data_IF_433198291736
#
_entry.id   IF_433198291736
#
_cell.length_a   1.000
_cell.length_b   1.000
_cell.length_c   1.000
_cell.angle_alpha   90.00
_cell.angle_beta   90.00
_cell.angle_gamma   90.00
#
_symmetry.space_group_name_H-M   'P 1'
#
loop_
_entity.id
_entity.type
_entity.pdbx_description
1 polymer ?
#
# COMPACT_ATOMS: atom_id res chain seq x y z
N UNK A 1 7.37 -6.97 -11.69
CA UNK A 1 6.33 -7.46 -11.20
C UNK A 1 4.92 -6.48 -11.49
N UNK A 2 4.58 -6.61 -12.44
CA UNK A 2 3.08 -5.26 -13.06
C UNK A 2 2.12 -5.89 -12.48
N UNK A 3 1.86 -5.23 -11.60
CA UNK A 3 0.33 -5.34 -10.78
C UNK A 3 -1.07 -5.09 -11.84
N UNK A 4 -1.21 -5.95 -12.62
CA UNK A 4 -2.36 -5.71 -13.51
C UNK A 4 -2.79 -7.03 -14.35
N UNK A 5 -1.38 -8.46 -13.80
CA UNK A 5 -1.99 -9.37 -14.66
C UNK A 5 -3.27 -9.95 -13.78
N UNK A 6 -4.39 -10.50 -15.54
CA UNK A 6 -5.27 -11.23 -15.09
C UNK A 6 -5.03 -12.68 -14.15
N UNK A 7 -5.91 -12.70 -12.97
CA UNK A 7 -5.79 -13.77 -12.25
C UNK A 7 -5.55 -15.22 -13.16
N UNK A 8 -4.92 -15.87 -12.72
CA UNK A 8 -4.98 -17.34 -14.27
C UNK A 8 -6.23 -18.06 -14.31
N UNK A 9 -7.16 -17.97 -15.38
CA UNK A 9 -8.00 -19.01 -15.20
C UNK A 9 -7.36 -20.68 -15.54
N UNK A 10 -7.22 -21.11 -14.28
CA UNK A 10 -6.66 -22.16 -14.28
C UNK A 10 -8.24 -23.57 -14.79
N UNK A 11 -9.14 -22.99 -14.82
CA UNK A 11 -10.31 -23.97 -15.09
C UNK A 11 -10.78 -24.38 -16.02
N UNK A 12 -10.64 -25.42 -16.76
CA UNK A 12 -11.30 -25.81 -17.91
C UNK A 12 -9.83 -26.41 -18.74
N UNK A 13 -8.68 -26.33 -18.61
CA UNK A 13 -6.98 -26.56 -19.23
C UNK A 13 -7.39 -27.81 -19.13
N UNK A 14 -7.37 -28.31 -20.74
CA UNK A 14 -6.96 -30.16 -20.86
C UNK A 14 -5.58 -30.02 -21.24
N UNK A 15 -4.40 -29.30 -20.13
CA UNK A 15 -3.41 -29.52 -20.98
C UNK A 15 -2.44 -29.37 -19.23
N UNK A 16 -1.26 -30.28 -19.07
CA UNK A 16 -0.50 -29.88 -18.00
C UNK A 16 0.03 -28.50 -17.63
N UNK A 17 0.53 -27.49 -16.83
CA UNK A 17 1.11 -26.58 -17.15
C UNK A 17 2.55 -26.82 -15.74
N UNK A 18 3.73 -26.46 -16.48
CA UNK A 18 4.93 -26.13 -15.17
C UNK A 18 4.77 -25.38 -14.55
N UNK A 19 4.68 -25.76 -13.24
CA UNK A 19 4.88 -24.80 -11.99
C UNK A 19 5.85 -24.81 -10.94
N UNK A 20 6.27 -24.35 -10.67
CA UNK A 20 7.86 -24.22 -9.81
C UNK A 20 7.10 -24.25 -8.23
N UNK A 21 7.19 -25.08 -7.36
CA UNK A 21 6.58 -25.19 -5.91
C UNK A 21 7.54 -24.74 -4.77
N UNK A 22 7.28 -23.17 -4.90
CA UNK A 22 8.56 -22.67 -3.34
C UNK A 22 7.90 -22.39 -1.98
N UNK A 23 8.71 -23.32 -0.98
CA UNK A 23 8.07 -23.70 0.22
C UNK A 23 8.77 -22.70 1.37
N UNK A 24 8.24 -21.50 1.62
CA UNK A 24 8.68 -20.70 2.34
C UNK A 24 9.04 -21.31 3.70
N UNK A 25 10.25 -20.83 4.75
CA UNK A 25 9.82 -21.20 6.20
C UNK A 25 9.25 -21.10 7.08
N UNK A 26 7.52 -20.31 6.78
CA UNK A 26 6.67 -19.98 7.25
C UNK A 26 5.43 -21.56 6.90
N UNK A 27 6.65 -22.94 6.79
CA UNK A 27 5.32 -23.31 6.19
C UNK A 27 4.48 -23.75 4.99
N UNK A 28 4.51 -21.92 4.29
CA UNK A 28 3.32 -21.84 3.26
C UNK A 28 4.15 -22.05 1.98
N UNK A 29 2.92 -22.20 1.11
CA UNK A 29 3.81 -22.83 -0.12
C UNK A 29 3.20 -21.65 -1.17
N UNK A 30 3.69 -20.96 -1.89
CA UNK A 30 3.42 -20.30 -3.11
C UNK A 30 3.95 -21.18 -4.29
N UNK A 31 2.89 -20.89 -5.63
CA UNK A 31 2.68 -22.15 -6.81
C UNK A 31 3.59 -21.07 -8.16
N UNK A 32 4.75 -20.86 -8.34
CA UNK A 32 4.79 -19.91 -9.62
C UNK A 32 4.54 -20.35 -10.82
N UNK A 33 3.48 -19.88 -11.88
CA UNK A 33 3.67 -20.94 -13.29
C UNK A 33 4.58 -20.52 -13.95
N UNK A 34 5.39 -21.47 -14.93
CA UNK A 34 6.54 -21.22 -15.45
C UNK A 34 5.93 -21.39 -16.73
N UNK A 35 6.61 -20.79 -17.94
CA UNK A 35 6.30 -21.21 -19.66
C UNK A 35 7.03 -22.45 -19.61
N UNK A 36 8.24 -22.95 -19.16
CA UNK A 36 8.66 -24.51 -19.00
C UNK A 36 9.68 -24.67 -18.04
N UNK A 37 9.92 -25.92 -17.93
CA UNK A 37 11.34 -26.44 -17.29
C UNK A 37 11.94 -26.95 -18.19
N UNK A 38 13.25 -26.14 -18.10
CA UNK A 38 14.20 -26.73 -18.43
C UNK A 38 15.37 -27.61 -17.67
N UNK A 39 15.46 -28.47 -18.23
CA UNK A 39 15.86 -29.57 -17.26
C UNK A 39 17.21 -29.67 -16.64
N UNK A 40 17.56 -30.44 -15.81
CA UNK A 40 18.42 -30.47 -14.53
C UNK A 40 20.17 -30.52 -15.08
N UNK A 41 20.49 -30.47 -16.39
CA UNK A 41 21.79 -30.19 -16.57
C UNK A 41 22.56 -29.74 -17.13
N UNK A 42 22.61 -28.26 -16.52
CA UNK A 42 23.37 -27.26 -16.37
C UNK A 42 23.82 -26.74 -14.48
N UNK A 43 25.07 -27.00 -14.85
CA UNK A 43 25.87 -26.19 -13.48
C UNK A 43 26.10 -25.03 -14.09
N UNK A 44 25.46 -23.83 -13.11
CA UNK A 44 25.01 -22.47 -13.34
C UNK A 44 25.67 -21.50 -12.28
N UNK A 45 27.02 -20.89 -12.60
CA UNK A 45 27.81 -19.87 -11.81
C UNK A 45 26.75 -18.88 -11.86
N UNK A 46 26.51 -18.28 -10.19
CA UNK A 46 25.75 -16.96 -9.91
C UNK A 46 26.96 -16.48 -9.54
N UNK A 47 26.85 -14.84 -10.21
CA UNK A 47 27.50 -14.09 -10.05
C UNK A 47 26.32 -12.60 -9.56
N UNK A 48 27.11 -12.43 -8.30
CA UNK A 48 26.51 -11.17 -7.47
C UNK A 48 26.33 -9.82 -8.82
N UNK A 49 25.31 -9.36 -9.17
CA UNK A 49 24.72 -8.12 -9.84
C UNK A 49 24.83 -7.28 -8.76
N UNK A 50 25.72 -5.76 -9.20
CA UNK A 50 26.29 -4.62 -8.18
C UNK A 50 25.73 -4.48 -7.55
N UNK A 51 25.79 -3.21 -6.51
CA UNK A 51 25.11 -2.68 -5.21
C UNK A 51 23.84 -2.06 -6.18
N UNK A 52 24.16 -1.33 -7.50
CA UNK A 52 22.90 -0.95 -8.38
C UNK A 52 21.60 -1.63 -7.64
N UNK A 53 21.47 -2.84 -8.19
CA UNK A 53 20.24 -3.76 -7.75
C UNK A 53 19.85 -3.98 -6.93
N UNK A 54 21.00 -3.97 -5.62
CA UNK A 54 20.39 -4.57 -4.41
C UNK A 54 19.00 -4.05 -4.05
N UNK A 55 18.37 -3.19 -5.00
CA UNK A 55 17.01 -2.62 -4.58
C UNK A 55 16.08 -3.35 -5.19
N UNK A 56 16.35 -4.25 -6.16
CA UNK A 56 15.68 -4.97 -6.59
C UNK A 56 15.78 -6.72 -5.74
N UNK A 57 14.77 -6.87 -4.93
CA UNK A 57 14.79 -7.96 -3.99
C UNK A 57 14.48 -9.58 -4.70
N UNK A 58 13.99 -9.05 -5.75
CA UNK A 58 13.30 -10.36 -6.26
C UNK A 58 14.38 -11.21 -7.35
N UNK A 59 15.53 -10.64 -7.33
CA UNK A 59 17.31 -11.02 -8.01
C UNK A 59 18.28 -11.64 -7.05
N UNK A 60 18.86 -12.46 -7.27
CA UNK A 60 19.90 -13.43 -6.14
C UNK A 60 21.03 -13.11 -7.04
N UNK A 61 21.24 -12.65 -8.07
CA UNK A 61 22.08 -12.53 -8.95
C UNK A 61 21.80 -12.87 -10.53
N UNK A 62 23.08 -12.89 -11.13
CA UNK A 62 22.91 -13.29 -12.34
C UNK A 62 24.17 -14.39 -13.35
N UNK A 63 23.86 -14.71 -14.10
CA UNK A 63 24.99 -15.72 -14.81
C UNK A 63 24.99 -15.08 -16.16
N UNK A 64 26.12 -16.11 -16.94
CA UNK A 64 26.28 -15.81 -18.39
C UNK A 64 26.40 -17.17 -18.91
N UNK A 65 25.08 -17.38 -20.48
CA UNK A 65 25.03 -18.66 -20.55
C UNK A 65 26.26 -18.76 -21.61
N UNK A 66 25.60 -20.31 -22.18
CA UNK A 66 27.21 -20.63 -23.31
C UNK A 66 27.28 -20.00 -24.31
N UNK A 67 25.90 -19.31 -24.88
CA UNK A 67 25.82 -18.78 -26.02
C UNK A 67 26.36 -16.87 -26.13
N UNK A 68 26.84 -16.70 -24.63
CA UNK A 68 27.06 -15.28 -24.25
C UNK A 68 25.91 -14.31 -23.84
N UNK A 69 24.41 -14.91 -23.65
CA UNK A 69 23.21 -14.25 -23.41
C UNK A 69 23.58 -14.12 -21.40
N UNK A 70 22.87 -12.90 -21.16
CA UNK A 70 22.99 -12.77 -19.51
C UNK A 70 21.51 -13.09 -19.06
N UNK A 71 21.60 -14.45 -18.00
CA UNK A 71 20.44 -14.79 -17.65
C UNK A 71 20.74 -14.00 -15.92
N UNK A 72 19.23 -13.75 -15.35
CA UNK A 72 19.08 -13.52 -14.18
C UNK A 72 18.85 -14.27 -13.35
N UNK A 73 19.01 -14.75 -12.05
CA UNK A 73 18.64 -15.64 -11.34
C UNK A 73 17.64 -14.68 -10.39
N UNK A 74 16.53 -15.68 -10.00
CA UNK A 74 15.78 -15.19 -9.71
C UNK A 74 15.80 -15.57 -7.44
N UNK A 75 15.54 -14.91 -6.36
CA UNK A 75 15.23 -15.46 -5.51
C UNK A 75 13.52 -15.42 -4.96
N UNK A 76 13.58 -17.03 -5.58
CA UNK A 76 12.28 -17.58 -5.36
C UNK A 76 11.45 -17.43 -3.48
N UNK A 77 12.37 -17.31 -2.60
CA UNK A 77 12.05 -17.50 -1.33
C UNK A 77 11.99 -15.68 -1.53
N UNK A 78 12.61 -14.47 -1.13
CA UNK A 78 12.41 -13.24 -1.32
C UNK A 78 11.15 -13.03 -1.90
N UNK A 79 10.59 -13.13 -3.46
CA UNK A 79 9.89 -13.05 -4.21
C UNK A 79 8.18 -13.97 -3.54
N UNK A 80 8.29 -15.08 -3.00
CA UNK A 80 7.48 -16.00 -1.64
C UNK A 80 6.95 -14.68 -0.43
N UNK A 81 7.56 -14.25 -0.33
CA UNK A 81 7.92 -13.18 0.90
C UNK A 81 7.23 -11.99 0.71
N UNK A 82 7.29 -11.17 -0.69
CA UNK A 82 6.68 -9.79 -1.24
C UNK A 82 5.40 -10.37 -1.78
N UNK A 83 4.82 -11.49 -1.97
CA UNK A 83 3.59 -11.88 -2.66
C UNK A 83 3.09 -11.96 -1.15
N UNK A 84 3.42 -12.55 -0.55
CA UNK A 84 2.20 -12.84 1.43
C UNK A 84 2.16 -11.59 1.41
N UNK A 85 3.37 -10.66 1.60
CA UNK A 85 3.07 -9.06 2.13
C UNK A 85 2.02 -8.29 1.34
N UNK A 86 2.15 -8.78 0.16
CA UNK A 86 1.03 -7.80 -0.38
C UNK A 86 -0.19 -8.63 -0.84
N UNK A 87 -0.16 -9.93 -0.70
CA UNK A 87 -1.87 -10.92 -0.79
C UNK A 87 -2.39 -10.60 0.45
N UNK A 88 -1.41 -10.06 1.52
CA UNK A 88 -2.06 -10.25 3.35
C UNK A 88 -2.57 -8.68 3.62
N UNK A 89 -2.06 -7.59 2.88
CA UNK A 89 -2.14 -6.84 2.81
C UNK A 89 -4.22 -6.22 2.00
N UNK A 90 -3.60 -6.94 0.27
CA UNK A 90 -4.90 -7.37 -0.37
C UNK A 90 -6.23 -8.23 0.62
N UNK A 91 -6.01 -8.90 1.04
CA UNK A 91 -6.81 -10.32 1.92
C UNK A 91 -7.71 -9.39 3.13
N UNK A 92 -6.65 -8.83 3.47
CA UNK A 92 -7.36 -8.02 5.21
C UNK A 92 -8.35 -6.71 4.24
N UNK A 93 -7.39 -5.60 3.24
CA UNK A 93 -8.71 -5.21 2.70
C UNK A 93 -9.91 -5.75 2.20
N UNK A 94 -9.17 -6.59 1.50
CA UNK A 94 -11.05 -7.29 1.27
C UNK A 94 -11.69 -7.75 2.11
N UNK A 95 -11.24 -8.68 3.12
CA UNK A 95 -11.66 -8.90 4.20
C UNK A 95 -12.66 -7.60 4.86
N UNK A 96 -12.29 -6.17 5.16
CA UNK A 96 -12.04 -5.35 5.49
C UNK A 96 -13.68 -4.59 4.72
N UNK A 97 -13.25 -4.89 3.29
CA UNK A 97 -14.30 -4.54 2.18
C UNK A 97 -15.60 -5.20 1.90
N UNK A 98 -15.73 -6.77 2.48
CA UNK A 98 -16.72 -7.45 3.09
C UNK A 98 -17.55 -7.10 3.81
N UNK A 99 -16.97 -6.80 5.08
CA UNK A 99 -17.41 -6.62 5.93
C UNK A 99 -18.12 -5.64 6.07
N UNK A 100 -17.71 -4.43 5.11
CA UNK A 100 -18.92 -3.10 5.08
C UNK A 100 -19.68 -3.32 4.20
N UNK A 101 -20.04 -4.22 3.51
CA UNK A 101 -21.26 -4.19 2.77
C UNK A 101 -22.29 -3.70 3.67
N UNK A 102 -22.51 -2.69 5.00
CA UNK A 102 -23.90 -2.09 4.94
C UNK A 102 -23.74 -1.04 4.24
N UNK A 103 -24.55 -0.66 3.39
CA UNK A 103 -24.86 0.23 2.33
C UNK A 103 -24.71 1.44 2.56
N UNK A 104 -23.57 1.86 3.07
CA UNK A 104 -22.99 3.45 3.57
C UNK A 104 -21.60 3.77 3.17
N UNK A 105 -21.89 4.87 2.01
CA UNK A 105 -20.42 5.52 1.67
C UNK A 105 -19.83 5.91 2.84
N UNK A 106 -18.43 5.72 3.23
CA UNK A 106 -17.99 6.34 4.03
C UNK A 106 -17.69 7.35 3.25
N UNK A 107 -17.98 8.79 4.42
CA UNK A 107 -17.20 10.34 4.46
C UNK A 107 -16.15 10.22 5.15
N UNK A 108 -15.07 11.00 3.99
CA UNK A 108 -13.57 11.13 4.05
C UNK A 108 -13.78 12.93 4.06
N UNK A 109 -13.05 13.54 5.25
CA UNK A 109 -12.89 14.75 4.98
C UNK A 109 -11.12 14.66 4.89
N UNK A 110 -10.81 15.56 3.59
CA UNK A 110 -9.45 16.08 3.13
C UNK A 110 -9.25 17.48 3.35
N UNK A 111 -8.39 18.09 4.23
CA UNK A 111 -7.98 19.01 4.81
C UNK A 111 -6.37 19.61 4.63
N UNK A 112 -6.47 20.01 4.01
CA UNK A 112 -5.37 20.76 2.94
C UNK A 112 -5.08 22.06 2.32
N UNK A 113 -4.42 22.87 2.07
CA UNK A 113 -3.99 24.23 1.94
C UNK A 113 -3.78 24.40 0.64
N UNK A 114 -3.51 23.05 -0.21
CA UNK A 114 -3.12 23.38 -1.92
C UNK A 114 -4.91 22.53 -2.23
N UNK A 115 -5.41 23.52 -3.65
CA UNK A 115 -6.10 23.40 -4.15
C UNK A 115 -6.21 22.22 -5.30
N UNK A 116 -4.54 22.06 -5.91
CA UNK A 116 -4.16 20.85 -6.39
C UNK A 116 -4.62 19.83 -5.82
N UNK A 117 -3.58 19.43 -4.63
CA UNK A 117 -3.85 18.53 -3.97
C UNK A 117 -5.14 17.82 -3.39
N UNK A 118 -5.90 18.13 -2.43
CA UNK A 118 -7.77 18.37 -2.41
C UNK A 118 -8.16 18.00 -4.10
N UNK A 119 -8.17 18.05 -4.62
CA UNK A 119 -8.95 18.00 -6.26
C UNK A 119 -7.98 16.25 -6.94
N UNK A 120 -6.99 16.59 -6.41
CA UNK A 120 -6.37 14.93 -7.31
C UNK A 120 -6.66 13.90 -5.82
N UNK A 121 -7.04 14.37 -4.65
CA UNK A 121 -6.94 12.88 -3.53
C UNK A 121 -8.67 12.94 -3.68
N UNK A 122 -9.57 13.86 -3.71
CA UNK A 122 -10.56 13.84 -3.50
C UNK A 122 -11.36 13.12 -4.73
N UNK A 123 -10.61 12.71 -6.42
CA UNK A 123 -11.19 12.68 -7.44
C UNK A 123 -10.49 10.82 -6.95
N UNK A 124 -9.41 10.54 -6.69
CA UNK A 124 -9.02 9.22 -6.12
C UNK A 124 -9.94 8.50 -5.02
N UNK A 125 -10.29 9.36 -4.22
CA UNK A 125 -11.05 8.66 -3.23
C UNK A 125 -12.41 8.25 -3.86
N UNK A 126 -13.28 9.17 -4.34
CA UNK A 126 -14.33 9.01 -4.96
C UNK A 126 -14.57 7.56 -6.13
N UNK A 127 -13.59 7.37 -6.68
CA UNK A 127 -13.20 6.66 -7.67
C UNK A 127 -13.35 5.29 -6.76
N UNK A 128 -12.58 4.86 -6.01
CA UNK A 128 -13.01 4.08 -4.84
C UNK A 128 -14.22 3.94 -4.12
N UNK A 129 -15.29 4.70 -4.37
CA UNK A 129 -16.07 4.58 -3.72
C UNK A 129 -17.05 5.11 -2.63
N UNK A 130 -15.90 6.16 -2.18
CA UNK A 130 -15.68 6.90 -1.11
C UNK A 130 -16.78 8.14 -1.16
N UNK A 131 -17.42 8.62 -0.52
CA UNK A 131 -18.25 10.21 -0.45
C UNK A 131 -16.78 11.12 0.43
N UNK A 132 -16.40 12.26 -0.48
CA UNK A 132 -15.43 13.22 0.45
C UNK A 132 -16.32 14.52 0.74
N UNK A 133 -15.41 15.15 1.62
CA UNK A 133 -16.03 16.63 1.69
C UNK A 133 -14.45 17.42 1.90
N UNK A 134 -14.08 18.40 1.51
CA UNK A 134 -12.76 18.82 1.51
C UNK A 134 -12.76 20.24 2.47
N UNK A 135 -11.97 20.35 3.35
CA UNK A 135 -11.75 21.72 3.74
C UNK A 135 -10.55 22.85 3.71
N UNK A 136 -10.16 24.29 3.39
CA UNK A 136 -8.98 24.52 2.88
C UNK A 136 -7.99 25.18 3.54
N UNK A 137 -8.50 24.84 4.72
CA UNK A 137 -7.56 25.01 6.40
C UNK A 137 -8.24 24.39 7.04
N UNK A 138 -6.96 24.58 8.37
CA UNK A 138 -7.77 23.93 9.97
C UNK A 138 -8.84 24.37 10.52
N UNK A 139 -8.93 25.58 10.49
CA UNK A 139 -10.35 26.71 10.76
C UNK A 139 -11.61 26.20 9.73
N UNK A 140 -11.61 26.60 9.15
CA UNK A 140 -12.59 25.56 8.31
C UNK A 140 -13.12 23.88 8.22
N UNK A 141 -11.46 23.36 8.57
CA UNK A 141 -11.90 21.82 8.54
C UNK A 141 -13.23 21.93 10.24
N UNK A 142 -12.50 22.67 11.25
CA UNK A 142 -13.21 22.49 12.53
C UNK A 142 -14.96 23.03 12.51
N UNK A 143 -14.85 24.24 11.53
CA UNK A 143 -16.27 24.58 11.28
C UNK A 143 -17.30 23.61 10.65
N UNK A 144 -16.57 22.96 10.02
CA UNK A 144 -17.20 21.93 9.29
C UNK A 144 -17.90 20.53 9.65
N UNK A 145 -16.94 20.26 10.87
CA UNK A 145 -17.32 19.21 12.31
C UNK A 145 -18.36 19.35 12.62
N UNK A 146 -18.88 20.60 12.90
CA UNK A 146 -20.05 21.02 13.76
C UNK A 146 -21.31 20.19 12.63
N UNK A 147 -21.17 20.33 11.87
CA UNK A 147 -22.13 20.04 11.23
C UNK A 147 -22.45 18.25 10.35
N UNK A 148 -20.93 18.33 9.96
CA UNK A 148 -20.62 17.00 9.19
C UNK A 148 -19.76 16.12 9.98
N UNK A 149 -20.39 14.58 10.08
CA UNK A 149 -19.22 13.50 10.66
C UNK A 149 -19.19 12.45 10.06
N UNK A 150 -17.15 13.12 9.73
CA UNK A 150 -16.84 12.16 8.45
C UNK A 150 -16.19 10.86 9.24
N UNK A 151 -16.26 9.74 8.52
CA UNK A 151 -15.28 8.70 9.15
C UNK A 151 -13.90 8.46 9.29
N UNK A 152 -13.31 9.50 8.72
CA UNK A 152 -11.67 9.50 8.18
C UNK A 152 -11.39 11.13 7.96
N UNK A 153 -10.36 11.72 8.82
CA UNK A 153 -9.54 12.59 8.10
C UNK A 153 -8.36 12.48 7.57
N UNK A 154 -8.13 12.83 6.72
CA UNK A 154 -7.11 13.19 5.84
C UNK A 154 -6.60 14.90 6.21
N UNK A 155 -4.96 15.01 6.83
CA UNK A 155 -4.98 15.92 7.29
C UNK A 155 -3.65 16.26 7.36
N UNK A 156 -3.69 17.30 6.78
CA UNK A 156 -1.82 17.76 6.50
C UNK A 156 -1.24 18.55 7.43
N UNK A 157 0.05 18.32 7.58
CA UNK A 157 0.39 19.17 9.03
C UNK A 157 0.32 20.86 8.61
N UNK A 158 1.33 21.04 7.71
CA UNK A 158 1.80 22.31 6.90
C UNK A 158 0.57 22.96 6.80
N UNK A 159 -0.05 23.83 7.29
CA UNK A 159 -1.11 24.61 6.77
C UNK A 159 -1.37 26.09 6.91
N UNK A 160 -1.66 27.14 6.57
CA UNK A 160 -1.86 28.56 6.86
C UNK A 160 -2.76 28.58 8.50
N UNK A 161 -2.72 29.77 8.91
CA UNK A 161 -3.73 30.36 10.19
C UNK A 161 -4.01 29.08 11.49
N UNK A 162 -3.78 27.53 11.09
CA UNK A 162 -3.81 26.52 11.74
C UNK A 162 -3.32 25.46 11.46
N UNK A 163 -2.60 25.04 12.44
CA UNK A 163 -1.77 24.18 12.24
C UNK A 163 -2.33 22.40 12.21
N UNK A 164 -2.16 21.41 11.26
CA UNK A 164 -2.77 19.92 11.42
C UNK A 164 -2.78 19.37 12.97
N UNK A 165 -1.48 19.65 13.96
CA UNK A 165 -1.13 19.36 15.26
C UNK A 165 -2.39 19.85 15.74
N UNK A 166 -3.08 21.62 15.59
CA UNK A 166 -4.10 21.87 16.33
C UNK A 166 -5.30 21.46 16.44
N UNK A 167 -4.98 21.33 14.55
CA UNK A 167 -6.73 20.67 14.28
C UNK A 167 -6.47 18.98 15.09
N UNK A 168 -5.90 18.50 15.37
CA UNK A 168 -5.58 17.24 15.98
C UNK A 168 -5.81 16.84 17.24
N UNK A 169 -5.41 18.12 18.21
CA UNK A 169 -5.99 18.60 19.68
C UNK A 169 -7.30 19.08 19.07
N UNK A 170 -7.74 20.09 19.23
CA UNK A 170 -9.09 20.41 19.26
C UNK A 170 -10.07 18.93 18.96
N UNK A 171 -9.78 18.05 17.82
CA UNK A 171 -10.67 17.20 17.28
C UNK A 171 -10.32 15.87 17.93
N UNK A 172 -9.38 15.86 19.09
CA UNK A 172 -9.57 14.65 20.15
C UNK A 172 -10.07 15.20 21.46
N UNK A 173 -10.01 16.51 21.51
CA UNK A 173 -10.88 16.96 22.80
C UNK A 173 -12.36 17.02 22.64
N UNK A 174 -12.92 16.86 21.36
CA UNK A 174 -14.50 16.87 20.63
C UNK A 174 -15.27 15.56 21.05
N UNK A 175 -16.40 15.90 21.53
CA UNK A 175 -16.94 14.57 22.39
C UNK A 175 -17.54 13.57 21.05
N UNK A 176 -17.67 13.96 19.90
CA UNK A 176 -18.00 13.37 19.22
C UNK A 176 -17.31 12.53 17.94
N UNK A 177 -16.00 13.49 17.97
CA UNK A 177 -15.03 13.04 16.67
C UNK A 177 -13.66 13.03 17.91
N UNK A 178 -13.47 12.73 19.10
CA UNK A 178 -12.60 12.03 19.57
C UNK A 178 -11.70 10.81 19.28
N UNK A 179 -12.73 9.53 18.85
CA UNK A 179 -12.71 8.63 18.00
C UNK A 179 -12.27 8.16 16.80
N UNK A 180 -12.11 9.48 15.65
CA UNK A 180 -12.52 9.83 14.42
C UNK A 180 -11.15 9.56 14.32
N UNK A 181 -10.52 8.25 13.36
CA UNK A 181 -9.38 7.94 12.52
C UNK A 181 -8.73 9.47 12.07
N UNK A 182 -7.58 9.46 12.11
CA UNK A 182 -6.75 10.83 11.28
C UNK A 182 -5.57 10.09 10.99
N UNK A 183 -5.41 10.23 9.40
CA UNK A 183 -4.11 9.97 9.13
C UNK A 183 -3.87 11.25 8.31
N UNK A 184 -2.45 11.52 9.15
CA UNK A 184 -1.52 12.59 8.66
C UNK A 184 -0.94 12.94 7.50
N UNK A 185 -0.84 14.03 6.34
CA UNK A 185 -0.15 13.75 5.19
C UNK A 185 0.90 14.72 5.77
N UNK A 186 2.29 14.52 4.93
CA UNK A 186 3.36 14.86 5.61
C UNK A 186 4.47 15.04 4.07
N UNK A 187 4.84 16.19 3.47
CA UNK A 187 5.61 16.33 2.48
C UNK A 187 6.85 16.28 2.59
N UNK A 188 7.11 16.40 4.43
CA UNK A 188 8.97 16.57 4.61
C UNK A 188 9.24 15.19 5.60
N UNK A 189 9.71 14.99 5.33
CA UNK A 189 10.36 13.39 6.37
C UNK A 189 10.91 13.68 7.23
N UNK A 190 10.10 14.68 8.46
CA UNK A 190 11.01 15.25 9.53
C UNK A 190 10.71 14.44 10.42
N UNK A 191 11.89 13.41 11.48
CA UNK A 191 11.46 12.77 12.64
C UNK A 191 11.10 13.39 13.86
N UNK A 192 11.10 15.04 14.00
CA UNK A 192 10.48 15.17 14.93
C UNK A 192 8.94 15.33 14.86
N UNK A 193 8.43 15.13 14.13
CA UNK A 193 6.89 15.40 13.92
C UNK A 193 6.02 13.84 14.38
N UNK A 194 6.82 12.73 13.93
CA UNK A 194 6.66 11.41 14.63
C UNK A 194 6.05 11.54 16.04
N UNK A 195 7.18 12.25 16.90
CA UNK A 195 7.28 11.11 18.33
C UNK A 195 5.53 12.30 18.79
N UNK A 196 5.57 13.82 17.93
CA UNK A 196 4.36 14.65 18.35
C UNK A 196 3.08 14.23 18.39
N UNK A 197 3.22 13.57 17.05
CA UNK A 197 2.35 12.71 16.43
C UNK A 197 1.77 11.22 17.15
N UNK A 198 2.58 10.88 17.89
CA UNK A 198 2.33 9.18 18.74
C UNK A 198 2.06 9.85 19.95
N UNK A 199 2.46 10.73 20.65
CA UNK A 199 2.19 11.79 22.13
C UNK A 199 0.40 11.88 22.27
N UNK A 200 -0.11 12.09 21.10
CA UNK A 200 -1.42 12.98 20.65
C UNK A 200 -2.63 11.89 20.31
N UNK A 201 -2.35 10.66 20.10
CA UNK A 201 -2.90 9.25 19.53
C UNK A 201 -3.53 9.04 18.13
N UNK A 202 -2.01 9.43 17.34
CA UNK A 202 -2.83 8.96 15.92
C UNK A 202 -2.14 7.51 15.68
N UNK A 203 -2.99 6.76 14.36
CA UNK A 203 -2.98 5.89 14.31
C UNK A 203 -2.42 5.72 13.02
N UNK A 204 -1.10 4.56 12.99
CA UNK A 204 -0.14 5.32 11.43
C UNK A 204 -1.35 4.28 10.54
#
# INVERSE_FOLDING_TARGET
FVGNQPIPRLCGLMYSLPVLMIKANNGQTVALLVDQLIGSRAQIVVKPIGQQFSSIGAIAGATILGDGQVCLILDGQNIARQIQSTRRLKLVNEAIYRQRESDERRLIMIVDDSVTVRKVTSRLLERQGYDVVTAKDGVDAIEQLENIKPDLMLLDIEMPRMDGFEVLNLVRHHDMHQYMPIIMITSRTGEKHRERAFSLGVSQ
#
